data_IF_844141968368
#
_entry.id   IF_844141968368
#
_cell.length_a   1.000
_cell.length_b   1.000
_cell.length_c   1.000
_cell.angle_alpha   90.00
_cell.angle_beta   90.00
_cell.angle_gamma   90.00
#
_symmetry.space_group_name_H-M   'P 1'
#
loop_
_entity.id
_entity.type
_entity.pdbx_description
1 polymer ?
#
# COMPACT_ATOMS: atom_id res chain seq x y z
N UNK A 1 -4.75 -24.87 -23.82
CA UNK A 1 -4.37 -24.16 -22.39
C UNK A 1 -5.45 -24.08 -21.57
N UNK A 2 -5.12 -24.60 -20.47
CA UNK A 2 -6.68 -25.29 -19.46
C UNK A 2 -6.53 -23.03 -18.77
N UNK A 3 -7.89 -23.10 -18.19
CA UNK A 3 -7.68 -21.50 -17.82
C UNK A 3 -7.00 -21.80 -16.17
N UNK A 4 -6.83 -22.77 -15.59
CA UNK A 4 -5.25 -22.72 -14.78
C UNK A 4 -4.22 -23.00 -15.08
N UNK A 5 -3.41 -22.88 -16.22
CA UNK A 5 -2.41 -22.95 -16.87
C UNK A 5 -2.29 -21.66 -17.24
N UNK A 6 -3.03 -20.77 -17.72
CA UNK A 6 -3.14 -19.39 -18.00
C UNK A 6 -2.99 -18.61 -17.00
N UNK A 7 -3.71 -19.31 -15.59
CA UNK A 7 -3.47 -18.20 -14.46
C UNK A 7 -2.38 -18.26 -13.60
N UNK A 8 -1.58 -19.95 -13.45
CA UNK A 8 -0.38 -20.04 -13.35
C UNK A 8 0.90 -19.46 -13.80
N UNK A 9 0.36 -18.67 -14.86
CA UNK A 9 1.75 -17.87 -15.67
C UNK A 9 1.60 -16.46 -15.34
N UNK A 10 0.43 -15.98 -14.70
CA UNK A 10 0.25 -14.99 -14.23
C UNK A 10 1.01 -14.37 -12.78
N UNK A 11 2.10 -14.09 -12.93
CA UNK A 11 2.92 -13.77 -11.43
C UNK A 11 2.38 -12.50 -11.06
N UNK A 12 1.89 -12.58 -9.40
CA UNK A 12 1.60 -11.29 -8.65
C UNK A 12 2.41 -9.92 -9.24
N UNK A 13 2.46 -9.24 -8.68
CA UNK A 13 2.79 -7.98 -9.04
C UNK A 13 2.90 -7.29 -7.23
N UNK A 14 3.94 -6.29 -7.05
CA UNK A 14 4.11 -5.77 -6.20
C UNK A 14 2.86 -4.99 -5.63
N UNK A 15 1.74 -4.70 -6.59
CA UNK A 15 0.92 -3.76 -6.18
C UNK A 15 -0.46 -4.59 -7.66
N UNK A 16 -0.53 -5.70 -7.17
CA UNK A 16 -1.74 -6.53 -8.55
C UNK A 16 -3.18 -6.31 -8.32
N UNK A 17 -3.79 -5.96 -9.18
CA UNK A 17 -4.63 -5.14 -8.85
C UNK A 17 -5.75 -6.48 -9.41
N UNK A 18 -5.37 -8.12 -9.89
CA UNK A 18 -5.88 -9.09 -10.27
C UNK A 18 -6.49 -9.78 -9.15
N UNK A 19 -5.61 -9.46 -7.73
CA UNK A 19 -5.86 -10.19 -7.19
C UNK A 19 -7.08 -9.69 -6.51
N UNK A 20 -7.80 -10.74 -5.51
CA UNK A 20 -9.20 -10.58 -4.93
C UNK A 20 -8.79 -9.74 -3.76
N UNK A 21 -9.58 -8.42 -3.95
CA UNK A 21 -9.13 -7.31 -3.06
C UNK A 21 -10.12 -7.70 -1.47
N UNK A 22 -9.26 -7.52 -0.57
CA UNK A 22 -10.05 -7.63 0.71
C UNK A 22 -8.57 -6.30 1.79
N UNK A 23 -9.68 -5.72 2.54
CA UNK A 23 -8.56 -5.07 2.86
C UNK A 23 -8.75 -5.36 4.85
N UNK A 24 -7.30 -5.41 5.16
CA UNK A 24 -6.85 -5.82 6.26
C UNK A 24 -6.19 -5.21 7.52
N UNK A 25 -6.26 -5.79 8.33
CA UNK A 25 -5.40 -4.84 9.58
C UNK A 25 -4.63 -5.93 10.10
N UNK A 26 -3.30 -5.22 10.44
CA UNK A 26 -2.10 -5.92 11.32
C UNK A 26 -2.17 -4.87 12.50
N UNK A 27 -1.54 -5.61 13.39
CA UNK A 27 -1.30 -4.77 14.57
C UNK A 27 -0.28 -5.42 15.19
N UNK A 28 0.64 -4.54 16.07
CA UNK A 28 1.65 -4.79 16.90
C UNK A 28 1.17 -4.46 18.36
N UNK A 29 1.23 -5.88 19.09
CA UNK A 29 1.30 -4.93 20.58
C UNK A 29 1.91 -4.84 21.45
N UNK A 30 3.17 -5.00 20.77
CA UNK A 30 4.23 -4.54 21.69
C UNK A 30 5.11 -3.51 20.93
N UNK A 31 5.94 -2.43 20.81
CA UNK A 31 6.79 -1.52 20.52
C UNK A 31 8.10 -1.98 21.16
N UNK A 32 8.67 -2.88 22.21
CA UNK A 32 10.01 -3.56 22.28
C UNK A 32 10.36 -3.86 21.09
N UNK A 33 11.65 -3.94 21.10
CA UNK A 33 12.17 -4.68 20.00
C UNK A 33 11.99 -4.89 18.56
N UNK A 34 11.21 -3.53 18.42
CA UNK A 34 10.74 -3.60 17.02
C UNK A 34 12.27 -3.51 15.79
N UNK A 35 12.16 -4.28 15.04
CA UNK A 35 13.55 -4.43 14.18
C UNK A 35 13.77 -2.81 13.75
N UNK A 36 14.82 -2.42 14.32
CA UNK A 36 15.74 -1.55 13.47
C UNK A 36 16.28 -1.44 11.78
N UNK A 37 16.36 -0.81 11.22
CA UNK A 37 16.95 -0.62 10.00
C UNK A 37 17.54 1.06 10.00
N UNK A 38 18.52 1.32 9.69
CA UNK A 38 19.30 2.20 9.11
C UNK A 38 18.97 2.57 7.76
N UNK A 39 18.91 4.11 7.40
CA UNK A 39 18.36 4.62 5.52
C UNK A 39 19.73 4.76 4.92
N UNK A 40 19.70 4.23 3.89
CA UNK A 40 21.12 3.62 3.18
C UNK A 40 21.65 5.35 2.90
N UNK A 41 23.13 4.95 2.53
CA UNK A 41 24.05 6.10 2.28
C UNK A 41 23.83 6.63 0.84
N UNK A 42 22.92 8.31 1.38
CA UNK A 42 22.78 9.28 -0.23
C UNK A 42 21.29 9.86 0.22
N UNK A 43 20.89 9.48 1.27
CA UNK A 43 19.78 9.19 1.65
C UNK A 43 19.49 10.26 3.40
N UNK A 44 18.57 11.29 3.28
CA UNK A 44 18.05 11.52 4.59
C UNK A 44 16.43 11.91 4.94
N UNK A 45 15.96 11.55 6.10
CA UNK A 45 14.84 12.25 6.53
C UNK A 45 14.74 13.30 6.55
N UNK A 46 13.27 13.82 6.36
CA UNK A 46 12.83 15.53 6.48
C UNK A 46 11.27 15.18 6.35
N UNK A 47 11.04 16.22 7.77
CA UNK A 47 9.42 16.32 8.09
C UNK A 47 8.90 17.12 6.91
N UNK A 48 7.51 17.05 7.11
CA UNK A 48 6.51 17.55 6.17
C UNK A 48 6.67 19.28 6.41
N UNK A 49 6.71 19.91 5.58
CA UNK A 49 6.68 21.64 5.77
C UNK A 49 5.33 21.81 4.82
N UNK A 50 4.65 22.98 5.15
CA UNK A 50 3.63 23.14 4.33
C UNK A 50 4.16 23.39 2.60
N UNK A 51 3.20 23.22 1.68
CA UNK A 51 3.64 23.32 -0.17
C UNK A 51 3.72 21.36 -0.09
N UNK A 52 4.50 20.66 0.43
CA UNK A 52 4.96 19.08 0.44
C UNK A 52 4.14 18.34 -0.11
N UNK A 53 2.48 18.68 0.06
CA UNK A 53 1.31 17.72 -0.17
C UNK A 53 1.81 17.29 -1.84
N UNK A 54 2.22 18.35 -2.98
CA UNK A 54 2.57 17.63 -4.32
C UNK A 54 3.52 16.79 -4.36
N UNK A 55 4.71 16.69 -3.40
CA UNK A 55 5.28 15.16 -3.15
C UNK A 55 5.29 14.38 -2.29
N UNK A 56 4.43 14.48 -1.78
CA UNK A 56 3.21 13.34 -1.11
C UNK A 56 2.54 12.47 -2.27
N UNK A 57 1.46 13.33 -3.02
CA UNK A 57 1.03 13.03 -4.24
C UNK A 57 1.44 12.25 -5.03
N UNK A 58 2.97 13.13 -5.57
CA UNK A 58 3.67 12.93 -6.75
C UNK A 58 4.42 10.73 -6.24
N UNK A 59 5.07 10.53 -4.88
CA UNK A 59 5.44 9.55 -4.24
C UNK A 59 4.23 8.34 -4.22
N UNK A 60 3.32 8.58 -4.01
CA UNK A 60 2.10 7.67 -3.94
C UNK A 60 1.54 7.32 -5.22
N UNK A 61 1.50 8.44 -6.00
CA UNK A 61 1.04 8.02 -7.63
C UNK A 61 2.37 7.35 -8.13
N UNK A 62 3.33 7.59 -7.79
CA UNK A 62 4.71 6.77 -8.75
C UNK A 62 4.83 5.44 -7.74
N UNK A 63 4.10 5.32 -6.55
CA UNK A 63 4.06 3.63 -6.04
C UNK A 63 3.14 2.91 -6.46
N UNK A 64 2.37 3.48 -7.74
CA UNK A 64 0.97 2.95 -8.14
C UNK A 64 -0.34 3.03 -6.53
N UNK A 65 -0.09 3.85 -5.67
CA UNK A 65 -1.55 4.01 -5.07
C UNK A 65 -2.54 4.59 -5.90
N UNK A 66 -2.02 5.59 -6.43
CA UNK A 66 -3.21 5.96 -7.83
C UNK A 66 -2.84 6.06 -8.97
N UNK A 67 -3.54 6.30 -9.64
CA UNK A 67 -3.52 6.28 -11.09
C UNK A 67 -3.39 7.50 -11.72
N UNK A 68 -4.42 8.49 -11.03
CA UNK A 68 -4.00 10.00 -11.68
C UNK A 68 -3.78 10.59 -10.20
N UNK A 69 -3.15 12.04 -10.63
CA UNK A 69 -2.99 12.60 -9.15
C UNK A 69 -4.06 12.93 -8.73
N UNK A 70 -5.20 13.44 -8.95
CA UNK A 70 -6.25 13.98 -8.69
C UNK A 70 -7.15 12.71 -6.97
N UNK A 71 -6.75 11.64 -7.75
CA UNK A 71 -7.02 10.32 -6.35
C UNK A 71 -6.31 10.82 -5.46
N UNK A 72 -5.07 11.27 -5.41
CA UNK A 72 -3.96 11.44 -4.50
C UNK A 72 -4.84 12.97 -3.66
N UNK A 73 -5.19 13.81 -4.75
CA UNK A 73 -5.88 15.67 -4.13
C UNK A 73 -7.18 15.07 -3.48
N UNK A 74 -7.53 13.95 -3.99
CA UNK A 74 -9.12 13.49 -2.83
C UNK A 74 -8.64 12.75 -1.37
N UNK A 75 -7.51 11.82 -1.76
CA UNK A 75 -6.79 10.68 -0.70
C UNK A 75 -6.37 12.26 0.64
N UNK A 76 -5.80 12.86 -0.12
CA UNK A 76 -5.34 14.21 1.04
C UNK A 76 -6.31 14.97 1.38
N UNK A 77 -7.29 15.62 1.05
CA UNK A 77 -8.47 16.17 1.61
C UNK A 77 -8.86 15.50 2.48
N UNK A 78 -9.33 14.15 2.44
CA UNK A 78 -9.66 13.53 3.54
C UNK A 78 -9.03 13.02 4.57
N UNK A 79 -7.69 12.33 4.60
CA UNK A 79 -7.04 12.40 5.38
C UNK A 79 -5.87 13.63 6.38
N UNK A 80 -5.69 14.34 5.49
CA UNK A 80 -4.76 15.57 5.87
C UNK A 80 -5.18 17.05 5.88
N UNK A 81 -6.12 17.14 5.38
CA UNK A 81 -6.64 18.45 4.90
C UNK A 81 -6.93 19.30 6.65
N UNK A 82 -6.46 20.70 7.03
CA UNK A 82 -6.45 21.29 7.92
C UNK A 82 -5.27 20.83 9.08
N UNK A 83 -4.59 19.08 8.77
CA UNK A 83 -3.30 18.87 10.10
C UNK A 83 -1.98 19.56 9.47
N UNK A 84 -1.76 20.55 8.85
CA UNK A 84 -0.59 20.86 8.42
C UNK A 84 0.54 21.04 9.42
N UNK A 85 -0.22 21.39 11.01
CA UNK A 85 1.08 21.72 12.20
C UNK A 85 1.30 20.24 12.78
N UNK A 86 0.03 19.33 12.81
CA UNK A 86 0.03 17.53 13.07
C UNK A 86 1.30 17.25 12.38
N UNK A 87 1.24 17.39 10.96
CA UNK A 87 2.09 17.02 10.01
C UNK A 87 3.31 17.25 9.74
N UNK A 88 3.77 18.47 10.59
CA UNK A 88 5.01 18.52 10.69
C UNK A 88 5.93 17.74 11.77
N UNK A 89 5.16 17.29 12.47
CA UNK A 89 5.63 16.26 13.37
C UNK A 89 5.57 14.64 13.21
N UNK A 90 4.83 14.05 12.53
CA UNK A 90 4.41 13.18 11.92
C UNK A 90 4.38 12.87 10.73
N UNK A 91 4.77 13.53 9.38
CA UNK A 91 4.74 12.62 8.69
C UNK A 91 6.06 13.19 7.93
N UNK A 92 7.09 11.99 7.46
CA UNK A 92 8.33 11.87 6.64
C UNK A 92 8.23 11.96 5.49
N UNK A 93 9.68 12.29 4.90
CA UNK A 93 9.62 11.94 3.81
C UNK A 93 11.36 11.44 3.68
N UNK A 94 11.58 10.45 3.07
CA UNK A 94 12.91 10.18 2.48
C UNK A 94 13.07 11.73 1.27
N UNK A 95 14.74 11.93 1.22
CA UNK A 95 15.06 13.47 0.49
C UNK A 95 16.35 12.19 -0.03
N UNK A 96 16.84 12.66 -1.01
CA UNK A 96 18.18 12.18 -1.57
C UNK A 96 18.89 13.30 -0.97
N UNK A 97 20.25 13.46 -1.68
CA UNK A 97 21.55 14.47 -1.30
C UNK A 97 21.09 15.82 -2.25
N UNK A 98 20.61 15.65 -3.10
CA UNK A 98 20.16 16.67 -4.31
C UNK A 98 18.84 17.35 -3.92
N UNK A 99 17.81 17.04 -3.14
CA UNK A 99 16.88 17.57 -2.69
C UNK A 99 15.77 16.81 -3.18
N UNK A 100 15.59 15.70 -3.91
CA UNK A 100 14.55 14.69 -4.42
C UNK A 100 13.51 14.53 -3.74
N UNK A 101 12.33 14.02 -2.96
CA UNK A 101 11.88 13.53 -2.18
C UNK A 101 11.45 11.92 -3.03
N UNK A 102 11.73 11.21 -2.35
CA UNK A 102 11.58 10.36 -2.74
C UNK A 102 10.68 8.72 -2.11
N UNK A 103 10.15 8.84 -0.71
CA UNK A 103 9.61 7.74 0.02
C UNK A 103 8.71 8.91 0.74
N UNK A 104 7.73 8.46 1.32
CA UNK A 104 6.70 8.94 2.32
C UNK A 104 6.24 7.96 3.54
N UNK A 105 5.69 8.64 4.80
CA UNK A 105 5.16 7.66 5.52
C UNK A 105 4.81 8.54 6.54
N UNK A 106 3.76 8.28 7.53
CA UNK A 106 2.55 9.05 8.32
C UNK A 106 2.69 8.36 9.89
N UNK A 107 3.39 8.69 10.59
CA UNK A 107 2.86 8.52 12.00
C UNK A 107 1.50 8.82 12.63
N UNK A 108 0.33 8.14 12.40
CA UNK A 108 -0.86 8.89 11.95
C UNK A 108 -1.73 8.19 13.47
N UNK A 109 -3.11 8.68 13.42
CA UNK A 109 -3.81 8.24 14.25
C UNK A 109 -4.82 8.16 13.34
N UNK A 110 -6.31 7.26 13.71
CA UNK A 110 -7.58 7.17 13.07
C UNK A 110 -8.80 7.78 14.36
N UNK A 111 -8.92 8.89 14.24
CA UNK A 111 -9.79 9.43 15.28
C UNK A 111 -11.26 8.31 15.64
N UNK A 112 -11.41 7.95 14.85
CA UNK A 112 -12.67 6.46 15.01
C UNK A 112 -12.16 5.36 15.44
N UNK A 113 -10.68 4.97 15.77
CA UNK A 113 -10.30 3.90 16.14
C UNK A 113 -9.93 4.10 17.51
N UNK A 114 -11.12 3.73 18.93
CA UNK A 114 -11.33 3.90 20.01
C UNK A 114 -10.28 3.07 20.56
N UNK A 115 -9.67 2.18 20.40
CA UNK A 115 -8.20 1.27 20.74
C UNK A 115 -7.12 2.00 21.14
N UNK A 116 -6.96 3.27 20.66
CA UNK A 116 -5.96 4.21 21.35
C UNK A 116 -4.40 3.83 20.42
N UNK A 117 -4.76 3.01 19.22
CA UNK A 117 -3.70 2.68 18.92
C UNK A 117 -3.16 3.86 17.60
N UNK A 118 -1.72 3.91 17.69
CA UNK A 118 -1.20 4.41 16.42
C UNK A 118 -1.47 3.85 14.85
N UNK A 119 -1.30 4.30 13.75
CA UNK A 119 -1.60 4.46 13.07
C UNK A 119 -0.18 3.88 11.85
N UNK A 120 0.34 3.59 11.40
CA UNK A 120 1.21 3.51 10.31
C UNK A 120 0.27 3.40 8.92
N UNK A 121 0.76 4.61 8.52
CA UNK A 121 -0.12 5.33 7.42
C UNK A 121 0.62 5.69 6.15
N UNK A 122 -0.06 5.38 4.79
CA UNK A 122 0.26 5.80 3.81
C UNK A 122 2.27 5.89 3.62
N UNK A 123 2.29 4.54 3.46
CA UNK A 123 4.19 4.56 3.29
C UNK A 123 4.23 3.96 1.93
N UNK A 124 4.74 4.57 1.29
CA UNK A 124 5.16 4.19 -0.33
C UNK A 124 6.88 4.79 -0.16
N UNK A 125 7.78 4.58 -1.54
CA UNK A 125 8.54 4.57 -2.07
C UNK A 125 8.75 4.41 -3.55
N UNK A 126 8.88 5.51 -4.02
CA UNK A 126 8.71 5.57 -5.88
C UNK A 126 9.23 4.85 -6.07
N UNK A 127 8.67 4.19 -7.09
CA UNK A 127 9.41 2.99 -8.34
C UNK A 127 10.53 2.91 -8.57
N UNK A 128 11.28 3.69 -8.65
CA UNK A 128 12.89 4.28 -9.35
C UNK A 128 13.98 4.17 -8.32
N UNK A 129 13.40 4.33 -7.13
CA UNK A 129 13.95 4.15 -6.10
C UNK A 129 13.61 2.99 -5.25
N UNK A 130 13.16 1.92 -5.38
CA UNK A 130 12.35 0.61 -4.29
C UNK A 130 13.93 -0.07 -4.57
N UNK A 131 13.42 -1.77 -3.82
CA UNK A 131 14.62 -2.27 -3.44
C UNK A 131 16.11 -1.83 -3.40
N UNK A 132 15.99 -0.85 -2.53
CA UNK A 132 17.31 -0.31 -1.90
C UNK A 132 17.12 0.10 -0.15
N UNK A 133 16.40 -0.65 0.09
CA UNK A 133 15.94 -0.70 1.69
C UNK A 133 15.36 0.36 2.12
N UNK A 134 15.06 1.39 1.56
CA UNK A 134 14.24 2.55 2.03
C UNK A 134 13.01 2.55 2.45
N UNK A 135 12.03 1.43 2.46
CA UNK A 135 11.15 1.08 3.08
C UNK A 135 11.05 0.11 4.28
N UNK A 136 12.05 -0.30 4.59
CA UNK A 136 12.60 -0.88 5.87
C UNK A 136 12.91 0.33 7.31
N UNK A 137 13.83 1.43 6.14
CA UNK A 137 13.98 2.41 7.19
C UNK A 137 12.92 3.21 7.44
N UNK A 138 12.27 3.57 6.82
CA UNK A 138 11.17 4.47 6.81
C UNK A 138 10.22 4.50 7.80
N UNK A 139 9.54 2.85 7.49
CA UNK A 139 9.06 1.91 8.74
C UNK A 139 9.65 2.13 10.25
N UNK A 140 10.65 1.59 9.95
CA UNK A 140 11.51 1.71 11.48
C UNK A 140 11.29 2.81 12.30
N UNK A 141 12.01 3.88 11.40
CA UNK A 141 11.77 5.44 11.78
C UNK A 141 10.05 5.81 12.01
N UNK A 142 9.17 5.41 11.22
CA UNK A 142 7.99 5.76 11.81
C UNK A 142 7.19 4.97 12.89
N UNK A 143 7.60 4.45 13.08
CA UNK A 143 7.34 3.02 14.42
C UNK A 143 8.23 3.70 15.57
N UNK A 144 9.39 4.17 15.66
CA UNK A 144 9.69 4.89 16.69
C UNK A 144 9.32 6.11 17.06
N UNK A 145 9.18 6.91 15.96
CA UNK A 145 8.26 8.18 16.32
C UNK A 145 6.78 7.59 16.89
N UNK A 146 6.09 6.60 16.70
CA UNK A 146 4.78 6.04 16.67
C UNK A 146 4.71 5.83 18.31
N UNK A 147 6.03 5.41 18.52
CA UNK A 147 6.25 5.11 20.11
C UNK A 147 6.33 6.04 20.90
N UNK A 148 7.54 7.37 20.42
CA UNK A 148 7.46 8.66 21.15
C UNK A 148 6.32 9.42 20.94
N UNK A 149 6.01 9.44 20.14
CA UNK A 149 4.43 9.89 20.28
C UNK A 149 3.33 9.07 22.04
N UNK A 150 3.60 8.38 22.18
CA UNK A 150 3.12 7.63 23.23
C UNK A 150 1.83 6.48 23.00
N UNK A 151 2.01 6.46 21.85
CA UNK A 151 1.07 4.98 21.53
C UNK A 151 1.18 3.66 22.34
N UNK A 152 0.57 2.69 22.23
CA UNK A 152 0.98 1.22 23.17
C UNK A 152 0.76 0.28 22.42
N UNK A 153 0.43 0.79 21.29
CA UNK A 153 0.20 -0.27 19.75
C UNK A 153 -0.11 0.37 18.60
N UNK A 154 0.36 -0.37 17.49
CA UNK A 154 0.22 0.32 16.43
C UNK A 154 -0.71 -0.85 15.37
N UNK A 155 -1.33 -0.23 14.55
CA UNK A 155 -2.14 -0.67 13.45
C UNK A 155 -1.64 -0.06 12.45
N UNK A 156 -2.16 -1.49 11.27
CA UNK A 156 -1.70 -0.48 9.96
C UNK A 156 -2.87 -1.57 8.86
N UNK A 157 -3.30 -0.56 8.19
CA UNK A 157 -4.21 -1.12 7.28
C UNK A 157 -3.52 -1.21 5.91
N UNK A 158 -4.15 -2.48 5.34
CA UNK A 158 -3.24 -2.83 4.14
C UNK A 158 -4.11 -3.25 3.51
N UNK A 159 -3.97 -4.40 2.08
CA UNK A 159 -4.64 -5.54 1.50
C UNK A 159 -4.18 -6.11 0.64
N UNK A 160 -5.02 -6.97 -0.14
CA UNK A 160 -3.87 -8.41 -0.83
C UNK A 160 -3.38 -8.01 -1.97
N UNK A 161 -3.55 -6.84 -2.39
CA UNK A 161 -3.36 -6.63 -3.69
C UNK A 161 -1.40 -5.88 -3.68
N UNK A 162 -1.23 -5.42 -2.56
CA UNK A 162 -0.22 -4.78 -1.54
C UNK A 162 0.39 -5.42 -0.49
N UNK A 163 0.78 -7.04 -1.36
CA UNK A 163 0.91 -8.31 -0.59
C UNK A 163 2.46 -8.48 -0.33
N UNK A 164 3.41 -7.44 -0.89
CA UNK A 164 4.65 -7.79 -0.52
C UNK A 164 4.52 -6.92 0.70
N UNK A 165 4.46 -5.85 0.67
CA UNK A 165 4.02 -4.45 1.66
C UNK A 165 3.65 -5.07 3.33
N UNK A 166 2.14 -6.35 2.98
CA UNK A 166 2.12 -7.25 3.89
C UNK A 166 2.79 -8.02 4.36
N UNK A 167 3.51 -8.16 3.87
CA UNK A 167 4.69 -9.33 4.21
C UNK A 167 5.67 -9.12 5.02
N UNK A 168 6.16 -7.42 4.21
CA UNK A 168 7.05 -6.73 4.99
C UNK A 168 6.79 -6.11 6.25
N UNK A 169 5.66 -5.91 6.63
CA UNK A 169 4.64 -5.61 8.24
C UNK A 169 4.72 -6.98 9.03
N UNK A 170 4.67 -8.17 8.27
CA UNK A 170 4.52 -9.34 9.21
C UNK A 170 6.15 -9.62 9.68
N UNK A 171 7.30 -9.08 8.79
CA UNK A 171 8.55 -9.46 9.20
C UNK A 171 8.89 -8.64 10.43
N UNK A 172 8.02 -7.41 10.54
CA UNK A 172 8.47 -6.04 11.64
C UNK A 172 6.80 -7.00 12.73
N UNK A 173 7.15 -7.68 13.00
CA UNK A 173 6.14 -8.68 14.27
C UNK A 173 4.85 -8.17 14.07
N UNK A 174 4.09 -7.50 13.49
CA UNK A 174 2.45 -7.37 12.89
C UNK A 174 1.97 -8.68 13.10
N UNK A 175 1.18 -8.51 13.47
CA UNK A 175 0.18 -9.73 13.45
C UNK A 175 -1.52 -9.55 12.63
N UNK A 176 -2.20 -10.51 12.28
CA UNK A 176 -3.44 -10.37 11.86
C UNK A 176 -4.84 -10.11 12.67
N UNK A 177 -5.77 -9.02 12.28
CA UNK A 177 -6.91 -8.79 13.44
C UNK A 177 -7.84 -9.02 12.56
N UNK A 178 -7.87 -10.15 12.40
CA UNK A 178 -9.50 -10.49 11.90
C UNK A 178 -11.13 -10.05 12.15
N UNK A 179 -11.13 -9.64 12.97
CA UNK A 179 -12.11 -9.05 13.83
C UNK A 179 -12.12 -7.62 13.10
N UNK A 180 -11.72 -7.16 12.42
CA UNK A 180 -11.92 -5.79 12.03
C UNK A 180 -12.03 -5.46 10.49
N UNK A 181 -12.31 -6.24 10.04
CA UNK A 181 -12.64 -6.44 8.18
C UNK A 181 -13.29 -7.75 7.80
N UNK A 182 -14.15 -7.47 7.11
CA UNK A 182 -15.34 -8.39 6.57
C UNK A 182 -14.34 -9.26 5.53
N UNK A 183 -15.04 -10.37 5.41
CA UNK A 183 -13.93 -11.72 4.99
C UNK A 183 -12.44 -11.85 4.87
N UNK A 184 -12.16 -10.87 6.55
CA UNK A 184 -10.85 -11.47 6.48
C UNK A 184 -9.77 -12.30 6.30
N UNK A 185 -10.52 -13.35 6.66
CA UNK A 185 -9.92 -14.88 7.01
C UNK A 185 -9.57 -15.21 5.88
N UNK A 186 -10.43 -14.81 4.67
CA UNK A 186 -9.99 -15.49 2.89
C UNK A 186 -8.72 -14.46 2.45
N UNK A 187 -9.07 -13.34 2.64
CA UNK A 187 -7.63 -12.41 2.83
C UNK A 187 -6.00 -12.86 3.22
N UNK A 188 -6.54 -12.79 4.21
CA UNK A 188 -5.02 -13.11 5.24
C UNK A 188 -4.59 -14.92 4.53
N UNK A 189 -5.57 -15.80 4.52
CA UNK A 189 -5.13 -17.28 3.14
C UNK A 189 -5.04 -16.84 2.49
N UNK A 190 -5.29 -15.58 1.54
CA UNK A 190 -4.10 -15.36 0.23
C UNK A 190 -3.01 -14.72 0.41
N UNK A 191 -3.04 -14.30 1.68
CA UNK A 191 -1.46 -13.45 2.11
C UNK A 191 -0.40 -14.94 2.36
N UNK A 192 -1.15 -15.78 2.99
CA UNK A 192 -0.66 -17.46 3.22
C UNK A 192 0.03 -18.04 2.19
N UNK A 193 -0.85 -17.94 1.09
CA UNK A 193 -0.51 -18.50 -0.27
C UNK A 193 0.31 -17.81 -0.74
N UNK A 194 0.94 -16.55 -0.78
CA UNK A 194 1.59 -15.71 -1.78
C UNK A 194 3.32 -15.37 -0.80
N UNK A 195 3.29 -15.19 0.65
CA UNK A 195 4.11 -15.47 1.19
C UNK A 195 4.53 -16.46 2.08
N UNK A 196 3.76 -17.24 2.54
CA UNK A 196 4.15 -18.44 3.05
C UNK A 196 4.44 -17.87 4.37
N UNK A 197 4.20 -16.70 4.99
CA UNK A 197 4.59 -16.53 6.43
C UNK A 197 4.06 -16.91 7.69
N UNK A 198 4.98 -17.59 8.60
CA UNK A 198 4.81 -17.89 10.07
C UNK A 198 3.49 -17.49 10.60
N UNK A 199 3.25 -16.01 10.69
CA UNK A 199 2.36 -15.30 11.04
C UNK A 199 1.17 -15.75 10.72
N UNK A 200 0.90 -16.21 9.68
CA UNK A 200 -0.39 -16.42 9.05
C UNK A 200 -0.90 -17.96 9.25
N UNK A 201 0.30 -18.67 9.71
CA UNK A 201 -0.04 -20.22 9.71
C UNK A 201 -1.45 -20.93 10.73
N UNK A 202 -2.11 -20.11 11.28
CA UNK A 202 -3.47 -19.91 11.80
C UNK A 202 -4.70 -19.75 10.98
N UNK A 203 -4.51 -19.59 9.18
CA UNK A 203 -5.42 -18.91 8.26
C UNK A 203 -5.42 -20.64 7.31
N UNK A 204 -6.03 -20.89 6.50
CA UNK A 204 -6.18 -21.87 5.27
C UNK A 204 -5.47 -20.70 4.31
N UNK A 205 -4.89 -21.70 3.20
CA UNK A 205 -4.30 -21.00 2.85
C UNK A 205 -5.40 -21.26 1.38
N UNK A 206 -5.89 -20.33 0.67
CA UNK A 206 -6.11 -20.19 -0.66
C UNK A 206 -5.37 -20.49 -1.65
N UNK A 207 -6.15 -22.05 -2.73
CA UNK A 207 -5.22 -22.06 -3.66
C UNK A 207 -4.96 -20.81 -4.46
N UNK A 208 -3.24 -21.59 -5.08
CA UNK A 208 -3.38 -20.02 -6.07
C UNK A 208 -4.23 -19.70 -7.37
N UNK A 209 -5.11 -20.77 -7.99
CA UNK A 209 -5.55 -20.06 -8.83
C UNK A 209 -7.21 -19.58 -8.78
N UNK A 210 -7.06 -20.13 -7.30
CA UNK A 210 -8.62 -19.51 -6.19
C UNK A 210 -7.87 -18.00 -6.22
N UNK A 211 -6.63 -17.21 -6.10
CA UNK A 211 -6.55 -16.05 -5.37
C UNK A 211 -7.35 -15.05 -6.67
N UNK A 212 -7.69 -15.29 -7.70
CA UNK A 212 -7.11 -14.34 -8.29
C UNK A 212 -8.36 -13.80 -8.72
N UNK A 213 -9.50 -12.17 -9.25
CA UNK A 213 -10.55 -11.82 -9.82
C UNK A 213 -10.54 -12.04 -10.99
N UNK A 214 -11.53 -12.90 -11.29
CA UNK A 214 -11.66 -13.03 -12.74
C UNK A 214 -12.06 -11.76 -13.67
N UNK A 215 -12.95 -10.96 -12.99
CA UNK A 215 -13.03 -9.47 -13.25
C UNK A 215 -12.02 -8.67 -14.03
N UNK A 216 -10.97 -8.55 -12.97
CA UNK A 216 -9.76 -8.00 -12.95
C UNK A 216 -8.89 -8.73 -13.92
N UNK A 217 -8.83 -9.55 -13.53
CA UNK A 217 -7.56 -10.41 -14.75
C UNK A 217 -8.39 -9.81 -16.59
N UNK A 218 -9.43 -10.15 -16.72
CA UNK A 218 -10.22 -10.28 -18.12
C UNK A 218 -10.03 -8.80 -18.49
N UNK A 219 -10.06 -7.62 -17.36
CA UNK A 219 -10.09 -6.29 -17.37
C UNK A 219 -8.08 -5.68 -18.05
N UNK A 220 -7.17 -6.53 -17.28
CA UNK A 220 -6.02 -6.24 -17.50
C UNK A 220 -6.10 -6.54 -18.50
N UNK A 221 -6.25 -8.06 -19.42
CA UNK A 221 -5.89 -9.04 -20.48
C UNK A 221 -6.42 -7.56 -21.86
N UNK A 222 -7.44 -7.08 -21.75
CA UNK A 222 -7.86 -6.05 -22.86
C UNK A 222 -7.75 -4.87 -22.90
N UNK A 223 -6.38 -4.30 -21.11
CA UNK A 223 -6.01 -2.94 -21.61
C UNK A 223 -4.79 -3.48 -21.92
N UNK A 224 -3.92 -4.53 -22.00
CA UNK A 224 -3.04 -5.10 -22.52
C UNK A 224 -2.82 -5.10 -24.17
N UNK A 225 -3.87 -5.68 -24.48
CA UNK A 225 -4.63 -5.51 -26.04
C UNK A 225 -4.75 -4.34 -26.75
N UNK A 226 -4.93 -3.60 -26.13
CA UNK A 226 -4.79 -1.98 -26.48
C UNK A 226 -3.71 -1.33 -26.37
N UNK A 227 -2.94 -1.81 -24.82
CA UNK A 227 -2.16 -0.49 -24.19
C UNK A 227 -0.88 -1.61 -23.93
N UNK A 228 0.23 -2.49 -24.85
CA UNK A 228 1.56 -2.95 -24.57
C UNK A 228 2.36 -2.34 -23.64
N UNK A 229 2.32 -1.62 -23.45
CA UNK A 229 2.97 -0.43 -21.92
C UNK A 229 2.50 -0.20 -20.78
N UNK A 230 0.90 -1.06 -20.85
CA UNK A 230 0.62 -0.98 -19.24
C UNK A 230 1.46 -1.16 -18.23
N UNK A 231 1.11 0.27 -17.61
CA UNK A 231 1.88 -0.12 -15.89
C UNK A 231 0.93 -0.27 -14.70
N UNK A 232 -0.73 0.27 -14.77
CA UNK A 232 -0.92 0.33 -14.05
C UNK A 232 -2.48 0.31 -14.18
N UNK A 233 -3.57 -0.31 -13.67
CA UNK A 233 -5.08 0.58 -13.76
C UNK A 233 -6.31 0.42 -12.26
N UNK A 234 -6.84 0.89 -12.45
CA UNK A 234 -8.00 0.96 -11.36
C UNK A 234 -8.99 0.74 -11.23
N UNK A 235 -10.05 0.17 -11.08
CA UNK A 235 -11.47 -0.12 -11.42
C UNK A 235 -12.03 0.77 -10.27
N UNK A 236 -13.28 1.72 -10.45
CA UNK A 236 -13.98 2.89 -9.75
C UNK A 236 -15.42 2.48 -10.46
N UNK A 237 -16.43 2.25 -9.55
CA UNK A 237 -17.67 2.26 -9.72
C UNK A 237 -18.33 3.39 -8.67
N UNK A 238 -19.04 3.73 -10.04
CA UNK A 238 -20.15 5.45 -9.63
C UNK A 238 -21.12 5.19 -10.14
N UNK A 239 -21.99 5.19 -9.35
CA UNK A 239 -23.22 5.21 -10.05
C UNK A 239 -23.98 3.78 -11.05
N UNK A 240 -23.75 2.69 -10.27
CA UNK A 240 -23.65 1.10 -10.87
C UNK A 240 -22.65 1.24 -12.15
N UNK A 241 -21.97 2.22 -12.56
CA UNK A 241 -21.42 1.90 -13.63
C UNK A 241 -19.52 1.67 -13.78
N UNK A 242 -19.21 1.05 -14.05
CA UNK A 242 -17.63 0.88 -14.05
C UNK A 242 -16.22 1.90 -14.63
N UNK A 243 -15.62 2.50 -14.08
CA UNK A 243 -14.70 3.47 -14.90
C UNK A 243 -13.43 2.79 -14.48
N UNK A 244 -12.63 2.68 -15.38
CA UNK A 244 -11.34 1.85 -15.40
C UNK A 244 -10.35 3.03 -15.78
N UNK A 245 -9.36 3.65 -14.83
CA UNK A 245 -8.51 4.86 -14.74
C UNK A 245 -6.95 3.53 -15.15
N UNK A 246 -6.59 3.85 -16.05
CA UNK A 246 -5.04 3.41 -16.23
C UNK A 246 -3.94 4.55 -16.41
N UNK A 247 -2.97 4.04 -16.47
CA UNK A 247 -1.82 4.63 -16.75
C UNK A 247 -0.47 3.56 -17.70
N UNK A 248 -0.11 3.82 -18.49
CA UNK A 248 1.09 3.50 -19.37
C UNK A 248 2.50 3.96 -18.94
N UNK A 249 3.37 3.33 -20.11
CA UNK A 249 4.65 4.43 -20.04
C UNK A 249 4.61 5.84 -20.16
N UNK A 250 3.68 6.29 -21.06
CA UNK A 250 3.31 7.06 -21.90
C UNK A 250 2.51 8.41 -21.66
N UNK A 251 1.29 7.61 -20.72
CA UNK A 251 0.15 8.49 -20.35
C UNK A 251 -0.69 7.63 -19.17
N UNK A 252 -1.80 8.83 -19.68
CA UNK A 252 -3.07 8.44 -18.84
C UNK A 252 -4.24 8.32 -19.24
N UNK A 253 -5.19 7.09 -18.73
CA UNK A 253 -6.29 7.33 -19.73
C UNK A 253 -7.19 6.92 -19.05
N UNK A 254 -8.14 7.13 -19.16
CA UNK A 254 -9.86 6.71 -18.90
C UNK A 254 -10.74 5.75 -19.72
N UNK A 255 -10.87 4.23 -19.25
CA UNK A 255 -11.82 3.69 -20.48
C UNK A 255 -13.02 3.47 -20.42
N UNK A 256 -14.13 3.81 -20.22
CA UNK A 256 -15.62 3.65 -19.73
C UNK A 256 -16.03 2.16 -20.57
N UNK A 257 -16.57 1.25 -20.12
CA UNK A 257 -17.12 0.07 -20.70
C UNK A 257 -18.32 0.80 -20.90
N UNK A 258 -18.58 0.22 -22.24
CA UNK A 258 -20.06 0.62 -23.11
C UNK A 258 -20.09 -0.78 -22.38
N UNK A 259 -21.92 -1.14 -21.90
CA UNK A 259 -22.27 -2.04 -21.58
C UNK A 259 -23.40 -2.58 -22.74
#
# INVERSE_FOLDING_TARGET
MTKREELIKLKPDNHDMRLKYYELVLKSSSLENLPGFSLPKGYRYVYYREGDKKDWIAIETSAREFVLPMEGEAAWEKYYAGKGKELEERMFFVETLDGEKVATATAFYEPRDLSGAGWLHWVAVKREYQRQGIAKALISHTLQRLKELGYPSIKIPTQTNTWVAAGMYLDFGFRPVPENAVNSREGYGILRTLTNHPALAAFEPVPYEEIWDSHMVEIEKKLREQYADLVHFRVLEENGQERILFCTQTGTGEWKKAF
#
